data_IF_600071287273
#
_entry.id   IF_600071287273
#
_cell.length_a   1.000
_cell.length_b   1.000
_cell.length_c   1.000
_cell.angle_alpha   90.00
_cell.angle_beta   90.00
_cell.angle_gamma   90.00
#
_symmetry.space_group_name_H-M   'P 1'
#
loop_
_entity.id
_entity.type
_entity.pdbx_description
1 polymer ?
#
# COMPACT_ATOMS: atom_id res chain seq x y z
N UNK A 1 5.83 50.35 54.22
CA UNK A 1 6.64 51.75 53.53
C UNK A 1 6.35 51.41 52.16
N UNK A 2 6.09 52.74 51.62
CA UNK A 2 5.29 53.48 50.05
C UNK A 2 5.76 52.75 49.00
N UNK A 3 5.55 53.09 48.20
CA UNK A 3 5.34 52.70 46.89
C UNK A 3 6.29 54.10 46.60
N UNK A 4 7.00 54.22 45.23
CA UNK A 4 7.20 55.63 44.79
C UNK A 4 8.37 55.28 43.58
N UNK A 5 7.78 55.61 42.28
CA UNK A 5 8.00 56.08 41.08
C UNK A 5 9.40 55.64 40.55
N UNK A 6 8.32 55.46 38.90
CA UNK A 6 8.80 55.32 37.53
C UNK A 6 10.04 56.43 36.67
N UNK A 7 10.15 55.74 35.25
CA UNK A 7 10.61 56.60 34.37
C UNK A 7 11.74 56.72 34.27
N UNK A 8 13.03 56.33 33.40
CA UNK A 8 13.50 56.38 32.20
C UNK A 8 13.58 55.35 31.79
N UNK A 9 14.14 55.68 30.34
CA UNK A 9 13.34 56.03 29.04
C UNK A 9 13.61 55.03 27.89
N UNK A 10 13.22 55.40 27.16
CA UNK A 10 13.26 54.54 25.85
C UNK A 10 14.69 54.66 24.94
N UNK A 11 15.07 53.70 24.61
CA UNK A 11 16.12 53.83 23.06
C UNK A 11 16.40 52.29 23.59
N UNK A 12 16.91 50.89 22.55
CA UNK A 12 16.21 51.01 20.87
C UNK A 12 16.32 49.99 21.14
N UNK A 13 15.05 49.28 20.24
CA UNK A 13 15.10 48.68 18.59
C UNK A 13 16.17 48.00 18.32
N UNK A 14 16.38 47.05 18.81
CA UNK A 14 16.82 45.67 18.13
C UNK A 14 16.30 44.26 18.92
N UNK A 15 15.83 43.47 18.67
CA UNK A 15 16.12 42.42 17.87
C UNK A 15 14.81 41.71 17.13
N UNK A 16 14.02 42.23 16.81
CA UNK A 16 12.38 41.44 16.34
C UNK A 16 12.45 40.71 15.10
N UNK A 17 13.06 39.73 15.17
CA UNK A 17 13.84 38.35 14.60
C UNK A 17 14.05 36.99 14.83
N UNK A 18 12.53 36.94 15.64
CA UNK A 18 13.10 35.12 15.69
C UNK A 18 11.68 34.44 16.06
N UNK A 19 10.94 35.29 14.85
CA UNK A 19 9.99 34.38 14.10
C UNK A 19 10.18 33.82 13.01
N UNK A 20 11.02 32.44 12.77
CA UNK A 20 11.17 31.60 11.76
C UNK A 20 12.19 30.33 12.29
N UNK A 21 11.46 29.38 13.22
CA UNK A 21 11.96 28.78 13.92
C UNK A 21 11.11 27.35 12.58
N UNK A 22 11.86 26.86 11.88
CA UNK A 22 11.45 25.97 11.12
C UNK A 22 11.00 24.98 11.77
N UNK A 23 9.64 24.48 11.66
CA UNK A 23 8.74 23.43 12.55
C UNK A 23 9.92 22.46 11.41
N UNK A 24 10.81 21.59 11.81
CA UNK A 24 11.29 20.19 11.20
C UNK A 24 9.37 19.28 11.25
N UNK A 25 9.10 19.13 10.40
CA UNK A 25 8.41 17.83 9.79
C UNK A 25 9.15 17.05 10.17
N UNK A 26 9.48 16.07 11.12
CA UNK A 26 9.91 14.95 10.87
C UNK A 26 9.17 14.21 10.29
N UNK A 27 9.76 13.92 9.15
CA UNK A 27 8.72 12.65 8.72
C UNK A 27 9.57 11.31 9.21
N UNK A 28 8.45 10.97 10.19
CA UNK A 28 8.63 9.48 10.67
C UNK A 28 9.58 8.55 9.37
N UNK A 29 10.35 8.28 9.67
CA UNK A 29 10.61 7.09 8.53
C UNK A 29 10.14 6.50 8.63
N UNK A 30 9.49 5.82 7.59
CA UNK A 30 8.43 4.43 7.31
C UNK A 30 9.04 3.17 7.59
N UNK A 31 8.57 2.75 8.74
CA UNK A 31 9.44 1.44 9.60
C UNK A 31 9.90 0.74 8.04
N UNK A 32 11.18 0.67 7.11
CA UNK A 32 11.64 0.54 6.38
C UNK A 32 12.46 -0.90 6.81
N UNK A 33 12.48 -1.59 8.74
CA UNK A 33 12.57 -2.83 9.03
C UNK A 33 11.65 -3.58 8.94
N UNK A 34 10.41 -3.16 9.06
CA UNK A 34 9.11 -3.74 9.13
C UNK A 34 9.00 -4.47 8.10
N UNK A 35 8.94 -3.76 6.69
CA UNK A 35 9.31 -4.00 5.29
C UNK A 35 10.23 -5.08 4.59
N UNK A 36 11.01 -4.81 4.96
CA UNK A 36 12.30 -6.21 4.96
C UNK A 36 11.99 -7.07 5.82
N UNK A 37 11.84 -7.12 6.90
CA UNK A 37 11.34 -8.23 7.91
C UNK A 37 10.35 -9.26 7.46
N UNK A 38 9.55 -8.25 7.06
CA UNK A 38 8.29 -9.13 6.28
C UNK A 38 8.79 -10.21 4.73
N UNK A 39 9.48 -9.36 3.94
CA UNK A 39 10.36 -10.06 3.03
C UNK A 39 11.27 -11.18 3.26
N UNK A 40 12.02 -10.86 4.10
CA UNK A 40 12.70 -11.79 4.95
C UNK A 40 12.07 -12.81 5.00
N UNK A 41 10.76 -13.10 5.67
CA UNK A 41 9.99 -13.94 5.91
C UNK A 41 9.47 -14.85 5.17
N UNK A 42 8.90 -14.28 4.06
CA UNK A 42 7.86 -14.56 2.33
C UNK A 42 9.23 -15.42 2.12
N UNK A 43 10.82 -14.68 1.76
CA UNK A 43 11.65 -15.32 1.01
C UNK A 43 11.92 -16.46 1.75
N UNK A 44 12.01 -16.57 3.45
CA UNK A 44 12.39 -18.23 4.46
C UNK A 44 11.45 -19.03 3.88
N UNK A 45 10.21 -18.87 3.73
CA UNK A 45 8.90 -20.10 3.39
C UNK A 45 9.14 -20.45 1.93
N UNK A 46 9.20 -19.00 1.00
CA UNK A 46 9.29 -19.71 -0.66
C UNK A 46 10.72 -20.81 -0.58
N UNK A 47 11.48 -20.78 0.32
CA UNK A 47 12.85 -21.89 0.84
C UNK A 47 12.07 -23.13 0.19
N UNK A 48 11.25 -23.48 0.83
CA UNK A 48 10.32 -24.67 0.77
C UNK A 48 9.14 -24.94 0.67
N UNK A 49 8.51 -24.30 -0.41
CA UNK A 49 7.69 -24.88 -1.66
C UNK A 49 8.51 -25.66 -3.01
N UNK A 50 7.76 -26.40 -3.08
CA UNK A 50 7.89 -27.00 -4.43
C UNK A 50 6.49 -26.44 -5.44
N UNK A 51 7.10 -26.36 -6.56
CA UNK A 51 6.31 -26.05 -8.01
C UNK A 51 5.29 -26.78 -8.46
N UNK A 52 4.95 -28.40 -7.71
CA UNK A 52 3.38 -28.41 -7.34
C UNK A 52 2.51 -28.15 -6.88
N UNK A 53 3.34 -27.64 -5.29
CA UNK A 53 1.86 -26.95 -4.25
C UNK A 53 2.19 -25.66 -4.59
N UNK A 54 2.56 -24.89 -4.90
CA UNK A 54 2.25 -24.18 -5.69
C UNK A 54 1.45 -23.81 -6.79
N UNK A 55 1.66 -24.87 -7.73
CA UNK A 55 0.58 -24.96 -8.91
C UNK A 55 -0.81 -25.03 -8.16
N UNK A 56 -1.09 -26.11 -7.44
CA UNK A 56 -2.30 -26.37 -6.50
C UNK A 56 -2.86 -25.54 -5.98
N UNK A 57 -1.74 -24.44 -5.04
CA UNK A 57 -2.56 -23.16 -4.20
C UNK A 57 -2.61 -22.10 -5.31
N UNK A 58 -2.28 -21.99 -6.27
CA UNK A 58 -2.62 -20.56 -7.42
C UNK A 58 -3.80 -20.90 -8.15
N UNK A 59 -4.01 -22.35 -8.72
CA UNK A 59 -5.39 -22.83 -8.86
C UNK A 59 -6.52 -22.61 -8.23
N UNK A 60 -6.55 -22.48 -6.87
CA UNK A 60 -7.45 -22.32 -5.80
C UNK A 60 -7.54 -20.88 -5.60
N UNK A 61 -6.32 -20.11 -5.78
CA UNK A 61 -6.60 -18.82 -5.59
C UNK A 61 -7.33 -18.44 -6.82
N UNK A 62 -6.46 -18.44 -7.78
CA UNK A 62 -7.54 -17.89 -8.90
C UNK A 62 -8.65 -18.37 -9.23
N UNK A 63 -9.22 -19.79 -9.00
CA UNK A 63 -10.85 -20.34 -8.95
C UNK A 63 -11.70 -19.37 -7.83
N UNK A 64 -11.09 -18.77 -6.51
CA UNK A 64 -11.43 -18.01 -5.63
C UNK A 64 -12.07 -16.59 -6.01
N UNK A 65 -11.08 -16.08 -6.84
CA UNK A 65 -11.14 -14.48 -8.06
C UNK A 65 -11.97 -14.69 -9.28
N UNK A 66 -11.93 -15.87 -9.70
CA UNK A 66 -12.52 -16.18 -10.83
C UNK A 66 -14.04 -16.10 -10.46
N UNK A 67 -15.02 -16.56 -8.94
CA UNK A 67 -15.70 -16.61 -8.43
C UNK A 67 -16.59 -15.03 -7.48
N UNK A 68 -15.25 -14.36 -7.40
CA UNK A 68 -15.77 -13.35 -6.94
C UNK A 68 -15.77 -12.19 -8.27
N UNK A 69 -15.00 -12.25 -9.26
CA UNK A 69 -15.22 -11.96 -10.11
C UNK A 69 -16.42 -11.62 -11.35
N UNK A 70 -16.93 -13.10 -11.36
CA UNK A 70 -18.08 -13.30 -11.53
C UNK A 70 -19.56 -13.18 -10.95
N UNK A 71 -19.51 -13.05 -9.91
CA UNK A 71 -20.62 -12.93 -8.61
C UNK A 71 -21.36 -11.17 -8.70
N UNK A 72 -22.55 -11.31 -9.63
CA UNK A 72 -22.70 -9.74 -9.76
C UNK A 72 -23.29 -9.45 -8.57
N UNK A 73 -23.84 -9.74 -7.00
CA UNK A 73 -23.86 -9.22 -5.81
C UNK A 73 -23.13 -8.79 -5.01
N UNK A 74 -21.42 -9.02 -5.91
CA UNK A 74 -19.84 -8.24 -5.95
C UNK A 74 -20.04 -6.75 -5.88
N UNK A 75 -19.75 -6.15 -5.15
CA UNK A 75 -19.51 -4.59 -5.69
C UNK A 75 -18.67 -4.61 -7.30
N UNK A 76 -18.72 -3.41 -7.82
CA UNK A 76 -17.80 -3.63 -9.04
C UNK A 76 -16.39 -3.07 -8.44
N UNK A 77 -16.05 -2.49 -7.08
CA UNK A 77 -14.72 -2.67 -7.01
C UNK A 77 -14.72 -4.13 -6.36
N UNK A 78 -14.82 -4.66 -5.89
CA UNK A 78 -14.58 -6.02 -5.54
C UNK A 78 -14.30 -6.99 -6.94
N UNK A 79 -15.58 -6.94 -7.82
CA UNK A 79 -15.18 -7.18 -8.97
C UNK A 79 -13.86 -6.66 -9.83
N UNK A 80 -13.80 -6.15 -10.17
CA UNK A 80 -12.53 -5.30 -10.47
C UNK A 80 -11.18 -5.54 -10.09
N UNK A 81 -11.11 -5.35 -8.56
CA UNK A 81 -9.97 -6.23 -7.78
C UNK A 81 -9.83 -7.68 -8.06
N UNK A 82 -10.79 -8.00 -8.08
CA UNK A 82 -10.68 -10.05 -8.52
C UNK A 82 -9.72 -9.67 -9.80
N UNK A 83 -10.74 -9.35 -10.91
CA UNK A 83 -9.83 -9.36 -12.39
C UNK A 83 -8.36 -9.02 -12.28
N UNK A 84 -7.58 -7.52 -11.41
CA UNK A 84 -6.92 -7.52 -11.53
C UNK A 84 -5.92 -8.38 -10.54
N UNK A 85 -6.36 -9.22 -10.07
CA UNK A 85 -5.81 -10.00 -9.17
C UNK A 85 -5.04 -11.51 -10.52
N UNK A 86 -5.93 -11.08 -10.78
CA UNK A 86 -6.04 -12.88 -11.16
C UNK A 86 -4.84 -12.72 -13.04
N UNK A 87 -5.08 -11.08 -13.42
CA UNK A 87 -4.35 -10.50 -14.32
C UNK A 87 -2.79 -10.62 -14.48
N UNK A 88 -2.72 -10.09 -12.83
CA UNK A 88 -1.49 -9.62 -12.22
C UNK A 88 -0.41 -11.13 -11.80
N UNK A 89 -1.45 -11.99 -11.81
CA UNK A 89 -0.73 -13.37 -11.34
C UNK A 89 -0.68 -14.00 -12.35
N UNK A 90 -1.26 -14.15 -13.46
CA UNK A 90 -0.76 -14.57 -15.08
C UNK A 90 0.06 -13.52 -15.86
N UNK A 91 0.20 -12.27 -15.30
CA UNK A 91 2.25 -12.19 -15.92
C UNK A 91 3.13 -12.37 -15.05
N UNK A 92 3.03 -12.47 -13.95
CA UNK A 92 4.25 -12.85 -13.19
C UNK A 92 4.21 -14.20 -13.92
N UNK A 93 3.18 -15.39 -14.17
CA UNK A 93 3.64 -16.61 -14.64
C UNK A 93 4.37 -16.59 -15.86
N UNK A 94 3.74 -15.58 -16.53
CA UNK A 94 4.39 -15.54 -17.98
C UNK A 94 5.58 -14.92 -18.29
N UNK A 95 5.96 -14.32 -16.99
CA UNK A 95 7.54 -13.39 -17.16
C UNK A 95 8.48 -14.45 -16.07
N UNK A 96 8.22 -15.34 -15.55
CA UNK A 96 8.93 -15.79 -14.10
C UNK A 96 9.09 -17.57 -15.06
N UNK A 97 7.97 -18.14 -15.74
CA UNK A 97 7.26 -19.19 -15.71
C UNK A 97 7.47 -19.70 -14.27
N UNK A 98 7.41 -19.49 -13.18
CA UNK A 98 7.13 -19.77 -12.05
C UNK A 98 5.62 -20.32 -11.41
N UNK A 99 4.98 -21.18 -10.78
CA UNK A 99 4.06 -21.31 -10.35
C UNK A 99 3.80 -20.62 -8.91
N UNK A 100 5.32 -20.84 -8.36
CA UNK A 100 5.11 -20.03 -6.90
C UNK A 100 5.56 -18.64 -7.00
N UNK A 101 6.37 -17.77 -7.96
CA UNK A 101 6.14 -16.84 -7.87
C UNK A 101 5.26 -16.09 -8.65
N UNK A 102 4.66 -17.05 -9.46
CA UNK A 102 3.14 -16.15 -9.38
C UNK A 102 1.83 -16.50 -7.89
N UNK A 103 1.88 -17.53 -7.58
CA UNK A 103 1.03 -17.59 -6.21
C UNK A 103 1.27 -17.16 -5.30
N UNK A 104 2.68 -16.69 -5.34
CA UNK A 104 3.12 -15.51 -4.06
C UNK A 104 2.59 -14.03 -4.79
N UNK A 105 3.17 -13.70 -5.62
CA UNK A 105 2.51 -12.39 -6.54
C UNK A 105 1.17 -11.86 -5.94
N UNK A 106 0.20 -13.15 -6.09
CA UNK A 106 -0.98 -13.48 -6.07
C UNK A 106 -1.65 -12.60 -4.49
N UNK A 107 -1.31 -13.67 -4.00
CA UNK A 107 -1.10 -13.65 -2.52
C UNK A 107 -0.47 -11.92 -1.98
N UNK A 108 0.41 -11.61 -2.52
CA UNK A 108 0.87 -10.21 -2.04
C UNK A 108 -0.06 -9.18 -2.44
N UNK A 109 -0.91 -9.23 -3.67
CA UNK A 109 -2.16 -8.38 -3.91
C UNK A 109 -3.10 -8.54 -3.31
N UNK A 110 -3.54 -9.37 -2.77
CA UNK A 110 -4.14 -9.50 -1.90
C UNK A 110 -4.24 -9.15 -0.73
N UNK A 111 -3.18 -9.56 -0.07
CA UNK A 111 -2.98 -9.46 1.63
C UNK A 111 -2.37 -8.08 1.61
N UNK A 112 -1.86 -6.97 0.80
CA UNK A 112 -1.87 -5.43 0.64
C UNK A 112 -3.10 -4.81 0.61
N UNK A 113 -3.63 -4.06 1.02
CA UNK A 113 -4.73 -2.95 0.97
C UNK A 113 -4.23 -2.30 -0.22
N UNK A 114 -4.06 -2.64 -1.63
CA UNK A 114 -3.56 -1.89 -2.19
C UNK A 114 -4.81 -1.42 -3.39
N UNK A 115 -6.06 -0.99 -2.42
CA UNK A 115 -7.27 -0.06 -2.69
C UNK A 115 -6.36 1.04 -2.94
N UNK A 116 -5.44 1.41 -2.94
CA UNK A 116 -4.63 2.70 -4.30
C UNK A 116 -4.58 2.28 -4.97
N UNK A 117 -3.63 1.53 -4.74
CA UNK A 117 -3.32 0.86 -6.72
C UNK A 117 -4.56 0.50 -7.76
N UNK A 118 -5.74 0.20 -7.33
CA UNK A 118 -7.52 -0.18 -7.94
C UNK A 118 -7.21 1.01 -8.66
N UNK A 119 -6.95 2.42 -8.18
CA UNK A 119 -7.82 3.47 -8.37
C UNK A 119 -8.19 4.27 -9.68
N UNK A 120 -7.65 3.23 -10.63
CA UNK A 120 -7.51 4.44 -11.93
C UNK A 120 -8.04 2.97 -12.63
N UNK A 121 -9.05 3.09 -13.09
CA UNK A 121 -9.70 1.34 -13.75
C UNK A 121 -9.12 1.39 -15.67
N UNK A 122 -8.65 0.76 -15.87
CA UNK A 122 -8.20 0.51 -17.27
C UNK A 122 -8.90 0.38 -18.53
N UNK A 123 -8.39 0.87 -19.43
CA UNK A 123 -9.71 1.24 -20.58
C UNK A 123 -10.19 0.21 -20.61
N UNK A 124 -11.28 0.11 -21.05
CA UNK A 124 -12.19 -1.28 -21.71
C UNK A 124 -12.57 -2.48 -20.30
N UNK A 125 -12.34 -1.16 -18.98
CA UNK A 125 -12.69 -2.58 -17.54
C UNK A 125 -13.94 -2.51 -17.29
N UNK A 126 -14.48 -3.51 -16.37
CA UNK A 126 -15.89 -3.18 -15.91
C UNK A 126 -15.81 -1.43 -14.83
N UNK A 127 -16.84 0.14 -15.51
CA UNK A 127 -17.17 0.56 -14.89
C UNK A 127 -18.20 0.26 -13.68
N UNK A 128 -18.02 1.05 -12.95
CA UNK A 128 -19.50 1.29 -12.36
C UNK A 128 -20.15 1.29 -13.18
N UNK A 129 -21.42 0.48 -13.59
CA UNK A 129 -23.07 1.34 -14.53
C UNK A 129 -23.72 1.92 -13.37
N UNK A 130 -23.83 2.86 -13.40
CA UNK A 130 -24.51 3.85 -12.40
C UNK A 130 -26.09 3.46 -13.02
N UNK A 131 -26.98 3.13 -12.25
CA UNK A 131 -28.47 2.19 -12.18
C UNK A 131 -28.97 3.28 -13.38
#
# INVERSE_FOLDING_TARGET
>A
MSLFIRFFSRALAAFLLLLLAPTAYSAAPLDVENVKSARNTFDRQQANVSEPICRNNLRTQLLAQQIAFSDSENSPEERRLAEESIDYARGVFEESQSYCEASFALTEFLDRDLLDKAQVPKSGQVQSFDP
#
